data_IF_756217385535
#
_entry.id   IF_756217385535
#
_cell.length_a   1.000
_cell.length_b   1.000
_cell.length_c   1.000
_cell.angle_alpha   90.00
_cell.angle_beta   90.00
_cell.angle_gamma   90.00
#
_symmetry.space_group_name_H-M   'P 1'
#
loop_
_entity.id
_entity.type
_entity.pdbx_description
1 polymer ?
#
# COMPACT_ATOMS: atom_id res chain seq x y z
N UNK A 1 12.82 -17.59 -10.77
CA UNK A 1 11.64 -17.64 -11.00
C UNK A 1 10.50 -17.14 -11.59
N UNK A 2 9.92 -17.10 -12.85
CA UNK A 2 9.70 -15.82 -14.05
C UNK A 2 8.48 -15.23 -13.57
N UNK A 3 7.88 -14.17 -13.24
CA UNK A 3 6.76 -13.06 -13.65
C UNK A 3 5.87 -13.65 -14.15
N UNK A 4 5.74 -14.68 -15.12
CA UNK A 4 4.85 -15.69 -16.18
C UNK A 4 3.31 -15.81 -15.21
N UNK A 5 3.78 -15.97 -13.73
CA UNK A 5 2.66 -17.04 -12.84
C UNK A 5 1.77 -15.50 -12.11
N UNK A 6 2.52 -14.80 -11.65
CA UNK A 6 1.53 -13.37 -11.25
C UNK A 6 0.71 -12.13 -12.03
N UNK A 7 0.95 -12.77 -13.62
CA UNK A 7 -0.22 -12.05 -14.71
C UNK A 7 -1.45 -12.98 -14.89
N UNK A 8 -1.04 -14.58 -15.18
CA UNK A 8 -1.87 -15.39 -14.94
C UNK A 8 -3.08 -15.88 -13.90
N UNK A 9 -2.51 -15.56 -12.77
CA UNK A 9 -3.48 -14.70 -11.52
C UNK A 9 -4.32 -14.03 -11.46
N UNK A 10 -4.27 -12.65 -12.10
CA UNK A 10 -5.24 -11.65 -11.84
C UNK A 10 -5.86 -12.11 -13.42
N UNK A 11 -5.16 -12.39 -14.54
CA UNK A 11 -5.83 -13.14 -15.64
C UNK A 11 -6.93 -14.01 -15.20
N UNK A 12 -6.59 -14.88 -14.24
CA UNK A 12 -7.77 -16.23 -13.49
C UNK A 12 -8.44 -15.71 -12.70
N UNK A 13 -8.70 -14.66 -12.27
CA UNK A 13 -9.36 -13.76 -11.35
C UNK A 13 -10.59 -13.10 -11.88
N UNK A 14 -10.65 -13.21 -13.63
CA UNK A 14 -10.98 -12.61 -14.34
C UNK A 14 -12.18 -13.53 -14.82
N UNK A 15 -11.64 -14.61 -14.72
CA UNK A 15 -12.12 -15.74 -15.70
C UNK A 15 -12.75 -16.80 -14.92
N UNK A 16 -12.51 -16.98 -13.63
CA UNK A 16 -13.17 -17.61 -12.67
C UNK A 16 -14.18 -16.82 -11.58
N UNK A 17 -15.60 -17.18 -11.00
CA UNK A 17 -15.87 -16.95 -9.90
C UNK A 17 -14.99 -17.68 -8.63
N UNK A 18 -13.98 -16.16 -8.09
CA UNK A 18 -13.37 -16.80 -6.69
C UNK A 18 -13.88 -17.20 -5.30
N UNK A 19 -13.37 -17.97 -4.65
CA UNK A 19 -13.46 -17.85 -3.46
C UNK A 19 -13.78 -16.85 -2.67
N UNK A 20 -14.60 -15.93 -1.68
CA UNK A 20 -14.47 -14.74 -1.07
C UNK A 20 -15.01 -14.83 0.00
N UNK A 21 -14.27 -14.24 0.90
CA UNK A 21 -14.34 -14.60 2.76
C UNK A 21 -14.26 -12.82 3.09
N UNK A 22 -15.03 -12.63 4.00
CA UNK A 22 -15.21 -11.43 4.97
C UNK A 22 -13.56 -11.18 5.64
N UNK A 23 -13.15 -10.22 5.70
CA UNK A 23 -11.68 -10.06 6.18
C UNK A 23 -11.54 -10.33 7.15
N UNK A 24 -12.54 -10.09 8.31
CA UNK A 24 -12.72 -10.43 9.89
C UNK A 24 -12.43 -11.69 10.25
N UNK A 25 -13.21 -12.67 9.27
CA UNK A 25 -13.08 -14.19 8.90
C UNK A 25 -12.15 -14.84 8.24
N UNK A 26 -11.21 -13.77 7.92
CA UNK A 26 -9.48 -14.27 7.34
C UNK A 26 -8.98 -14.83 8.80
N UNK A 27 -8.38 -16.40 8.87
CA UNK A 27 -8.01 -16.84 10.08
C UNK A 27 -6.02 -17.12 9.81
N UNK A 28 -5.25 -16.52 10.12
CA UNK A 28 -3.75 -16.69 10.04
C UNK A 28 -3.66 -18.19 11.06
N UNK A 29 -3.60 -19.62 10.49
CA UNK A 29 -3.49 -20.42 10.86
C UNK A 29 -2.04 -20.90 12.03
N UNK A 30 -2.68 -20.63 13.62
CA UNK A 30 -1.60 -20.44 14.43
C UNK A 30 -0.31 -21.26 14.27
N UNK A 31 0.72 -20.10 14.09
CA UNK A 31 2.25 -20.76 14.07
C UNK A 31 2.86 -19.48 15.43
N UNK A 32 2.69 -19.63 16.76
CA UNK A 32 3.41 -19.02 17.50
C UNK A 32 3.85 -17.41 18.17
N UNK A 33 3.40 -17.09 19.34
CA UNK A 33 3.88 -15.98 20.23
C UNK A 33 2.97 -14.80 20.38
N UNK A 34 1.64 -14.97 20.22
CA UNK A 34 0.75 -13.23 21.22
C UNK A 34 1.93 -12.29 21.97
N UNK A 35 2.53 -11.92 21.99
CA UNK A 35 3.15 -10.73 22.68
C UNK A 35 1.62 -9.81 22.89
N UNK A 36 0.80 -9.54 23.76
CA UNK A 36 -0.44 -8.55 24.35
C UNK A 36 0.22 -7.80 24.39
N UNK A 37 0.44 -6.88 23.77
CA UNK A 37 1.08 -5.43 23.95
C UNK A 37 -0.26 -3.70 24.39
N UNK A 38 -0.29 -3.65 25.31
CA UNK A 38 -1.58 -2.62 25.57
C UNK A 38 -2.02 -1.25 24.70
N UNK A 39 -2.99 -0.64 24.42
CA UNK A 39 -3.03 -0.10 23.59
C UNK A 39 -2.26 1.41 23.20
N UNK A 40 -1.08 1.34 22.05
CA UNK A 40 -0.47 2.34 21.79
C UNK A 40 -2.15 3.12 21.08
N UNK A 41 -2.64 4.30 21.58
CA UNK A 41 -3.45 5.31 20.68
C UNK A 41 -2.42 5.59 19.52
N UNK A 42 -3.03 5.33 18.08
CA UNK A 42 -2.31 5.47 16.81
C UNK A 42 -2.88 7.37 17.01
N UNK A 43 -1.21 7.90 17.41
CA UNK A 43 -1.08 9.12 17.22
C UNK A 43 -1.13 9.54 15.53
N UNK A 44 -2.39 9.07 14.76
CA UNK A 44 -2.20 9.42 13.67
C UNK A 44 -1.89 10.84 12.81
N UNK A 45 -1.05 10.39 11.85
CA UNK A 45 -0.38 11.40 10.90
C UNK A 45 -1.35 13.53 11.18
N UNK A 46 -0.46 13.64 12.54
CA UNK A 46 -1.05 15.10 13.24
C UNK A 46 -0.68 15.75 11.73
N UNK A 47 -1.29 16.75 11.79
CA UNK A 47 -0.93 18.83 10.91
C UNK A 47 -0.01 18.84 11.95
N UNK A 48 1.41 18.79 11.15
CA UNK A 48 3.09 19.52 11.81
C UNK A 48 2.26 20.95 11.44
N UNK A 49 2.03 21.24 13.14
CA UNK A 49 1.56 22.60 13.25
C UNK A 49 2.80 23.61 12.67
N UNK A 50 2.76 24.13 11.47
CA UNK A 50 3.66 25.49 11.17
C UNK A 50 3.87 26.02 12.33
N UNK A 51 5.22 25.99 12.97
CA UNK A 51 5.22 26.66 13.72
C UNK A 51 5.46 28.21 13.06
N UNK A 52 4.62 29.26 13.31
CA UNK A 52 4.40 30.84 12.28
C UNK A 52 3.14 30.40 11.69
N UNK A 53 1.90 29.96 11.65
CA UNK A 53 0.90 30.62 11.22
C UNK A 53 0.78 31.88 11.72
N UNK A 54 1.11 32.92 10.33
CA UNK A 54 1.18 34.49 10.44
C UNK A 54 0.22 34.75 12.08
N UNK A 55 0.91 35.50 13.17
CA UNK A 55 0.09 36.35 14.27
C UNK A 55 -0.04 37.44 13.21
N UNK A 56 -1.23 38.01 13.06
CA UNK A 56 -1.85 39.21 12.33
C UNK A 56 -2.71 39.12 11.49
N UNK A 57 -3.62 39.91 11.00
CA UNK A 57 -4.63 40.04 10.16
C UNK A 57 -3.87 40.69 8.98
N UNK A 58 -3.00 39.57 8.13
CA UNK A 58 -2.37 40.33 6.75
C UNK A 58 -3.04 39.32 5.74
N UNK A 59 -3.50 40.03 4.38
CA UNK A 59 -4.00 39.70 3.55
C UNK A 59 -3.41 38.45 2.80
N UNK A 60 -3.65 37.77 2.98
CA UNK A 60 -2.96 36.46 2.47
C UNK A 60 -3.40 36.41 1.11
N UNK A 61 -2.36 36.00 0.02
CA UNK A 61 -2.85 35.17 -1.58
C UNK A 61 -1.88 33.70 -1.47
N UNK A 62 -3.12 33.07 -1.68
CA UNK A 62 -2.72 31.63 -2.60
C UNK A 62 -2.79 31.06 -4.09
N UNK A 63 -1.71 30.99 -4.68
CA UNK A 63 -1.47 30.65 -6.19
C UNK A 63 -1.16 29.01 -6.11
N UNK A 64 -2.09 28.61 -7.24
CA UNK A 64 -1.46 27.63 -7.70
C UNK A 64 -0.45 27.26 -8.63
N UNK A 65 0.12 25.92 -8.30
CA UNK A 65 1.93 26.57 -9.24
C UNK A 65 1.72 24.36 -9.31
N UNK A 66 2.15 24.85 -10.78
CA UNK A 66 2.10 23.05 -11.56
C UNK A 66 3.07 22.04 -11.17
N UNK A 67 4.42 22.30 -10.36
CA UNK A 67 5.28 22.04 -10.05
C UNK A 67 6.27 22.36 -9.16
N UNK A 68 7.04 21.71 -8.08
CA UNK A 68 8.05 21.72 -6.97
C UNK A 68 9.61 21.04 -6.89
N UNK A 69 10.23 21.45 -6.67
CA UNK A 69 11.53 20.99 -6.81
C UNK A 69 12.18 20.49 -5.76
N UNK A 70 12.18 19.42 -5.01
CA UNK A 70 12.82 18.74 -3.84
C UNK A 70 13.83 19.48 -3.52
N UNK A 71 13.83 20.35 -2.48
CA UNK A 71 15.46 20.82 -1.87
C UNK A 71 16.29 19.96 -2.12
N UNK A 72 17.54 20.45 -2.38
CA UNK A 72 19.03 19.68 -2.25
C UNK A 72 18.49 18.72 -3.57
N UNK A 73 17.70 18.02 -4.21
CA UNK A 73 17.87 17.18 -5.49
C UNK A 73 17.70 18.22 -6.85
N UNK A 74 17.58 17.38 -8.04
CA UNK A 74 16.64 18.00 -9.06
C UNK A 74 15.10 17.01 -9.83
N UNK A 75 15.13 16.14 -8.47
CA UNK A 75 13.15 15.55 -8.78
C UNK A 75 12.42 16.68 -8.44
N UNK A 76 11.59 16.98 -9.40
CA UNK A 76 10.33 17.76 -9.90
C UNK A 76 9.20 16.87 -9.42
N UNK A 77 8.01 17.27 -8.74
CA UNK A 77 6.94 16.63 -8.13
C UNK A 77 6.00 17.71 -8.66
N UNK A 78 4.98 17.23 -9.11
CA UNK A 78 3.12 17.80 -9.59
C UNK A 78 2.25 17.35 -8.98
N UNK A 79 0.78 17.66 -9.07
CA UNK A 79 -0.39 17.15 -9.29
C UNK A 79 -0.55 15.88 -9.49
N UNK A 80 -0.82 14.73 -8.97
CA UNK A 80 -0.79 13.03 -8.83
C UNK A 80 -0.17 12.32 -8.84
N UNK A 81 1.55 13.29 -8.55
CA UNK A 81 2.66 12.23 -8.03
C UNK A 81 2.48 11.68 -7.17
N UNK A 82 3.26 10.85 -6.51
CA UNK A 82 3.36 10.38 -5.12
C UNK A 82 4.37 10.35 -4.32
N UNK A 83 4.83 10.44 -3.33
CA UNK A 83 5.80 10.91 -2.43
C UNK A 83 6.06 10.51 -1.62
N UNK A 84 7.56 10.50 -0.91
CA UNK A 84 7.84 10.21 0.81
C UNK A 84 7.78 11.20 1.63
N UNK A 85 7.40 11.40 2.64
CA UNK A 85 7.37 12.56 3.76
C UNK A 85 7.82 12.08 5.09
N UNK A 86 8.48 12.45 5.31
CA UNK A 86 9.54 12.57 6.39
C UNK A 86 9.19 12.53 7.84
N UNK A 87 8.31 10.87 8.72
CA UNK A 87 7.97 10.83 9.26
C UNK A 87 8.84 11.32 10.81
N UNK A 88 8.02 11.98 11.62
CA UNK A 88 8.26 12.84 12.69
C UNK A 88 9.30 11.90 13.77
N UNK A 89 8.97 10.50 13.77
CA UNK A 89 9.95 9.40 14.70
C UNK A 89 11.17 8.78 13.78
N UNK A 90 11.77 8.97 13.73
CA UNK A 90 13.34 8.17 13.16
C UNK A 90 13.20 6.90 12.55
N UNK A 91 12.95 6.38 13.57
CA UNK A 91 12.65 4.72 13.18
C UNK A 91 11.47 4.06 12.67
N UNK A 92 10.73 5.42 12.02
CA UNK A 92 9.25 4.71 11.39
C UNK A 92 9.37 4.83 9.87
N UNK A 93 9.22 3.94 8.71
CA UNK A 93 9.37 4.57 7.26
C UNK A 93 8.57 6.05 7.32
N UNK A 94 9.30 6.25 6.14
CA UNK A 94 8.38 7.52 5.57
C UNK A 94 6.97 7.39 5.49
N UNK A 95 6.29 8.18 5.26
CA UNK A 95 5.04 8.58 4.95
C UNK A 95 4.66 8.37 3.53
N UNK A 96 3.77 7.65 3.09
CA UNK A 96 3.38 7.82 1.56
C UNK A 96 1.95 8.75 1.27
N UNK A 97 2.51 10.02 0.74
CA UNK A 97 1.01 10.33 0.37
C UNK A 97 1.00 10.80 -1.70
N UNK A 98 -0.42 10.58 -2.22
CA UNK A 98 -0.42 11.38 -3.24
C UNK A 98 -0.58 13.02 -3.20
N UNK A 99 0.18 13.60 -4.20
CA UNK A 99 0.13 14.99 -4.24
C UNK A 99 -0.95 15.45 -5.16
N UNK A 100 -1.98 16.47 -4.39
CA UNK A 100 -3.71 16.83 -5.01
C UNK A 100 -3.46 18.08 -5.90
N UNK A 101 -2.75 18.95 -4.99
CA UNK A 101 -2.53 20.30 -4.88
C UNK A 101 -1.52 20.69 -4.62
N UNK A 102 -0.50 21.63 -5.60
CA UNK A 102 0.79 23.00 -5.26
C UNK A 102 0.26 24.26 -5.48
N UNK A 103 0.21 24.44 -3.97
CA UNK A 103 -0.37 26.40 -3.78
C UNK A 103 1.12 26.84 -3.15
N UNK A 104 1.65 28.31 -3.43
CA UNK A 104 2.14 29.31 -3.29
C UNK A 104 1.45 30.10 -2.24
N UNK A 105 1.86 29.75 -1.06
CA UNK A 105 1.14 31.25 0.31
C UNK A 105 1.90 32.18 0.50
N UNK A 106 1.36 33.44 -0.32
CA UNK A 106 2.40 34.84 0.12
C UNK A 106 1.81 35.76 1.54
N UNK A 107 2.62 36.41 2.05
CA UNK A 107 1.70 37.12 3.55
C UNK A 107 2.86 37.72 3.77
N UNK A 108 2.34 39.34 2.97
CA UNK A 108 3.15 40.01 2.79
C UNK A 108 4.80 39.72 2.02
N UNK A 109 5.81 39.68 2.98
CA UNK A 109 7.32 39.59 2.02
C UNK A 109 7.92 38.22 2.44
N UNK A 110 6.53 37.32 2.77
CA UNK A 110 7.02 35.54 3.44
C UNK A 110 6.36 34.53 2.40
N UNK A 111 6.55 34.35 1.69
CA UNK A 111 6.26 33.29 1.10
C UNK A 111 6.28 31.77 1.60
N UNK A 112 5.52 30.83 0.95
CA UNK A 112 5.85 29.62 1.93
C UNK A 112 5.06 28.66 0.55
N UNK A 113 5.59 27.15 0.22
CA UNK A 113 4.63 26.17 -0.89
C UNK A 113 4.21 25.44 0.28
N UNK A 114 3.32 25.44 -0.08
CA UNK A 114 2.39 24.03 0.21
C UNK A 114 1.65 23.31 -0.26
N UNK A 115 1.85 21.96 -0.33
CA UNK A 115 1.25 20.85 -1.05
C UNK A 115 0.06 20.09 -0.09
N UNK A 116 -0.98 20.28 -0.56
CA UNK A 116 -2.33 19.51 -0.04
C UNK A 116 -2.38 17.88 -1.07
N UNK A 117 -2.56 17.10 -0.02
CA UNK A 117 -2.15 15.83 0.01
C UNK A 117 -3.50 14.64 -0.10
N UNK A 118 -3.39 13.47 -0.27
CA UNK A 118 -3.84 12.24 0.45
C UNK A 118 -3.28 11.30 0.86
N UNK A 119 -3.11 11.32 2.00
CA UNK A 119 -2.58 9.46 2.78
C UNK A 119 -2.72 8.86 2.00
N UNK A 120 -1.73 8.15 1.89
CA UNK A 120 -1.78 6.35 2.16
C UNK A 120 -1.36 5.86 3.50
N UNK A 121 -1.76 4.61 4.22
CA UNK A 121 -1.73 4.03 5.30
C UNK A 121 -1.04 2.67 4.91
N UNK A 122 0.21 2.97 5.73
CA UNK A 122 0.99 1.09 5.87
C UNK A 122 -0.04 0.72 7.01
N UNK A 123 -0.31 -1.08 6.86
CA UNK A 123 -0.89 -1.84 7.44
C UNK A 123 -0.87 -1.59 8.72
N UNK A 124 0.36 -1.53 9.04
CA UNK A 124 0.94 -0.83 10.64
C UNK A 124 0.65 0.13 10.91
N UNK A 125 -0.06 0.88 10.35
CA UNK A 125 -0.85 2.18 10.97
C UNK A 125 -2.06 2.31 11.30
N UNK A 126 -3.20 0.94 10.81
CA UNK A 126 -4.20 1.33 10.51
C UNK A 126 -4.55 0.20 11.48
N UNK A 127 -5.90 0.29 11.90
CA UNK A 127 -6.20 -0.86 13.11
C UNK A 127 -6.33 -2.43 13.19
N UNK A 128 -6.58 -2.38 11.55
CA UNK A 128 -6.29 -3.78 11.41
C UNK A 128 -4.83 -4.75 11.91
N UNK A 129 -4.18 -3.47 11.64
CA UNK A 129 -2.47 -3.77 11.36
C UNK A 129 -2.07 -4.71 10.21
N UNK A 130 -0.50 -4.99 10.24
CA UNK A 130 0.19 -5.81 9.38
C UNK A 130 -0.74 -7.21 9.69
N UNK A 131 -1.37 -8.13 8.49
CA UNK A 131 -1.33 -9.47 8.53
C UNK A 131 -0.50 -10.24 7.39
N UNK A 132 -0.57 -11.51 7.70
CA UNK A 132 0.28 -12.24 6.50
C UNK A 132 0.32 -12.30 4.96
N UNK A 133 -1.33 -12.09 4.55
CA UNK A 133 -1.77 -11.86 3.12
C UNK A 133 -1.43 -10.20 2.95
N UNK A 134 -0.33 -9.19 3.42
CA UNK A 134 -0.40 -8.25 3.18
C UNK A 134 1.03 -8.19 2.34
N UNK A 135 1.41 -7.35 1.61
CA UNK A 135 2.60 -7.48 0.92
C UNK A 135 3.49 -6.52 1.62
N UNK A 136 4.91 -6.89 1.46
CA UNK A 136 6.06 -5.71 2.11
C UNK A 136 5.84 -4.15 1.91
N UNK A 137 5.42 -3.95 0.43
CA UNK A 137 5.39 -2.42 -0.12
C UNK A 137 3.56 -2.31 -0.34
N UNK A 138 2.82 -3.06 0.48
CA UNK A 138 1.89 -2.59 0.80
C UNK A 138 1.01 -1.45 1.76
N UNK A 139 0.36 -0.44 0.53
CA UNK A 139 -0.32 0.50 1.56
C UNK A 139 -1.60 0.51 1.27
N UNK A 140 -2.90 1.24 2.06
CA UNK A 140 -3.79 1.58 1.78
C UNK A 140 -4.34 2.62 1.56
N UNK A 141 -5.04 3.01 0.31
CA UNK A 141 -5.44 4.60 -0.09
C UNK A 141 -6.24 5.14 0.94
N UNK A 142 -6.46 5.88 1.52
CA UNK A 142 -7.46 6.61 2.41
C UNK A 142 -8.30 7.72 1.92
N UNK A 143 -9.58 8.00 2.96
CA UNK A 143 -10.09 9.04 2.88
C UNK A 143 -9.27 10.61 3.36
N UNK A 144 -8.20 10.47 4.39
CA UNK A 144 -7.46 11.33 5.02
C UNK A 144 -6.25 12.18 3.92
N UNK A 145 -7.04 13.60 3.82
CA UNK A 145 -6.77 14.42 3.27
C UNK A 145 -5.95 15.62 4.63
N UNK A 146 -5.03 16.28 3.90
CA UNK A 146 -4.30 17.50 4.45
C UNK A 146 -3.31 18.21 4.00
N UNK A 147 -2.78 19.42 4.63
CA UNK A 147 -1.68 20.07 4.04
C UNK A 147 -0.39 20.11 5.02
N UNK A 148 0.42 20.05 3.80
CA UNK A 148 1.90 19.83 4.43
C UNK A 148 2.90 21.28 3.58
N UNK A 149 4.17 20.89 4.16
CA UNK A 149 4.82 22.56 3.87
C UNK A 149 5.64 21.87 2.71
N UNK A 150 5.58 21.88 1.15
CA UNK A 150 6.31 21.14 0.68
C UNK A 150 8.12 20.91 0.83
N UNK A 151 8.47 21.51 1.84
CA UNK A 151 9.63 21.22 2.35
C UNK A 151 10.03 19.76 2.83
N UNK A 152 8.86 19.04 3.45
CA UNK A 152 8.85 17.99 3.79
C UNK A 152 8.88 16.76 3.03
N UNK A 153 8.55 16.65 2.10
CA UNK A 153 9.35 16.06 1.03
C UNK A 153 10.65 15.37 0.51
N UNK A 154 10.20 14.41 0.89
CA UNK A 154 12.27 13.90 0.54
C UNK A 154 12.06 12.64 -0.48
N UNK A 155 11.44 12.40 -1.24
CA UNK A 155 11.48 11.86 -2.60
C UNK A 155 10.15 11.38 -3.42
N UNK A 156 10.06 11.15 -4.36
CA UNK A 156 9.02 10.50 -5.09
C UNK A 156 9.17 9.04 -4.70
N UNK A 157 7.92 8.27 -4.79
CA UNK A 157 7.76 6.98 -4.76
C UNK A 157 6.89 6.47 -5.68
N UNK A 158 6.86 5.40 -6.32
CA UNK A 158 5.48 4.74 -7.09
C UNK A 158 4.42 4.13 -6.54
N UNK A 159 3.31 4.28 -6.86
CA UNK A 159 1.92 3.50 -5.70
C UNK A 159 1.25 3.46 -7.35
N UNK A 160 0.92 1.75 -7.48
CA UNK A 160 0.88 1.01 -8.57
C UNK A 160 -0.93 0.57 -7.82
N UNK A 161 -1.75 0.49 -8.90
CA UNK A 161 -2.90 -0.57 -8.21
C UNK A 161 -2.44 -1.90 -8.22
N UNK A 162 -3.14 -2.82 -7.47
CA UNK A 162 -2.16 -3.75 -7.41
C UNK A 162 -2.36 -5.04 -8.19
N UNK A 163 -3.38 -4.66 -9.73
CA UNK A 163 -3.30 -5.22 -11.10
C UNK A 163 -1.78 -4.79 -11.94
N UNK A 164 -1.34 -3.27 -11.44
CA UNK A 164 -0.03 -2.88 -12.11
C UNK A 164 0.98 -3.63 -11.58
N UNK A 165 0.87 -3.41 -10.18
CA UNK A 165 1.67 -3.85 -9.40
C UNK A 165 2.91 -5.43 -9.74
N UNK A 166 1.50 -6.38 -9.81
CA UNK A 166 2.26 -7.44 -10.28
C UNK A 166 2.38 -7.90 -11.40
N UNK A 167 2.05 -6.72 -12.47
CA UNK A 167 2.72 -7.03 -13.92
C UNK A 167 4.26 -6.56 -13.88
N UNK A 168 4.83 -5.76 -13.03
CA UNK A 168 6.12 -5.12 -12.71
C UNK A 168 7.11 -5.99 -13.19
N UNK A 169 7.83 -5.79 -13.76
CA UNK A 169 9.20 -6.18 -14.47
C UNK A 169 10.19 -6.67 -13.68
N UNK A 170 10.38 -5.92 -12.40
CA UNK A 170 11.41 -5.73 -11.25
C UNK A 170 10.50 -4.67 -10.42
N UNK A 171 10.36 -4.78 -9.15
CA UNK A 171 10.17 -4.11 -7.93
C UNK A 171 10.81 -3.03 -7.44
N UNK A 172 11.39 -1.97 -7.44
CA UNK A 172 12.20 -1.42 -6.41
C UNK A 172 11.65 -0.63 -5.23
N UNK A 173 12.42 -0.73 -4.24
CA UNK A 173 12.09 -0.47 -2.45
C UNK A 173 11.46 1.02 -2.64
N UNK A 174 10.91 1.57 -3.75
CA UNK A 174 9.58 2.60 -3.83
C UNK A 174 8.90 2.19 -4.51
N UNK A 175 8.56 1.34 -5.20
CA UNK A 175 7.79 0.56 -5.63
C UNK A 175 6.32 -0.03 -4.86
N UNK A 176 5.51 1.16 -4.73
CA UNK A 176 4.18 0.41 -3.57
C UNK A 176 2.96 0.09 -3.87
N UNK A 177 1.99 -0.20 -3.81
CA UNK A 177 0.70 -0.90 -4.43
C UNK A 177 -0.24 -0.90 -3.42
N UNK A 178 -1.28 -0.34 -4.00
CA UNK A 178 -2.62 -0.81 -3.18
C UNK A 178 -3.86 -1.27 -3.72
N UNK A 179 -4.48 -2.25 -2.69
CA UNK A 179 -6.15 -2.48 -3.14
C UNK A 179 -7.24 -2.77 -2.31
N UNK A 180 -6.69 -2.01 -1.07
CA UNK A 180 -7.75 -1.42 -0.05
C UNK A 180 -7.79 0.01 0.34
N UNK A 181 -9.20 0.42 0.17
CA UNK A 181 -9.32 1.44 0.83
C UNK A 181 -9.46 1.45 2.29
N UNK A 182 -8.74 2.89 3.21
CA UNK A 182 -8.60 2.83 4.75
C UNK A 182 -10.12 4.15 4.94
N UNK A 183 -10.87 3.97 5.65
CA UNK A 183 -11.39 5.39 6.20
C UNK A 183 -11.47 5.50 7.50
N UNK A 184 -10.48 6.18 7.53
CA UNK A 184 -9.32 6.99 8.54
C UNK A 184 -10.13 7.28 9.64
N UNK A 185 -11.24 8.06 9.22
CA UNK A 185 -12.86 8.33 10.29
C UNK A 185 -13.26 6.94 10.94
N UNK A 186 -13.55 6.15 10.01
CA UNK A 186 -14.62 5.26 10.50
C UNK A 186 -13.79 3.97 10.96
N UNK A 187 -12.47 4.11 10.80
CA UNK A 187 -11.11 3.07 10.99
C UNK A 187 -11.86 1.60 10.36
N UNK A 188 -11.90 1.49 9.03
CA UNK A 188 -12.54 0.55 8.36
C UNK A 188 -11.85 0.56 7.06
N UNK A 189 -11.16 -0.75 6.93
CA UNK A 189 -10.75 -1.20 5.25
C UNK A 189 -11.66 -1.36 4.41
N UNK A 190 -11.71 -1.57 3.28
CA UNK A 190 -12.43 -1.35 2.00
C UNK A 190 -12.01 -2.17 1.13
N UNK A 191 -12.27 -3.56 0.39
CA UNK A 191 -13.21 -3.79 0.57
C UNK A 191 -13.32 -5.05 2.04
N UNK A 192 -14.74 -4.99 2.40
CA UNK A 192 -14.45 -6.01 3.45
C UNK A 192 -14.53 -7.55 3.24
N UNK A 193 -14.86 -7.58 1.82
CA UNK A 193 -15.30 -8.96 1.08
C UNK A 193 -13.89 -9.41 0.10
N UNK A 194 -12.75 -10.01 0.41
CA UNK A 194 -12.10 -10.23 -0.41
C UNK A 194 -11.60 -11.26 -1.09
N UNK A 195 -11.57 -11.90 -2.17
CA UNK A 195 -10.66 -12.98 -2.88
C UNK A 195 -10.34 -13.83 -2.29
N UNK A 196 -10.31 -15.17 -2.16
CA UNK A 196 -9.30 -15.93 -1.22
C UNK A 196 -8.97 -16.94 -2.23
N UNK A 197 -7.94 -17.62 -2.53
CA UNK A 197 -6.88 -18.61 -3.02
C UNK A 197 -6.81 -19.94 -1.93
N UNK A 198 -5.96 -20.78 -2.43
CA UNK A 198 -5.30 -22.44 -1.81
C UNK A 198 -6.56 -22.46 -0.67
N UNK A 199 -6.10 -24.13 0.20
CA UNK A 199 -6.53 -24.31 0.90
C UNK A 199 -6.26 -23.54 2.31
N UNK A 200 -5.83 -22.85 2.42
CA UNK A 200 -5.61 -21.57 3.30
C UNK A 200 -6.91 -20.76 3.20
N UNK A 201 -7.21 -20.13 2.43
CA UNK A 201 -8.22 -19.59 2.00
C UNK A 201 -7.69 -18.12 2.71
N UNK A 202 -6.83 -17.68 2.30
CA UNK A 202 -5.93 -16.57 2.62
C UNK A 202 -6.05 -15.75 0.99
N UNK A 203 -6.32 -14.10 1.32
CA UNK A 203 -6.19 -13.21 0.28
C UNK A 203 -4.59 -13.69 -0.42
N UNK A 204 -4.61 -13.46 -1.45
CA UNK A 204 -2.75 -13.08 -2.23
C UNK A 204 -2.06 -12.46 -1.82
N UNK A 205 -0.68 -12.91 -1.36
CA UNK A 205 0.53 -11.89 -1.15
C UNK A 205 1.52 -11.85 -2.19
N UNK A 206 1.44 -10.88 -2.88
CA UNK A 206 2.36 -10.91 -3.97
C UNK A 206 3.96 -11.21 -3.83
N UNK A 207 4.34 -10.89 -2.30
CA UNK A 207 6.02 -11.54 -1.84
C UNK A 207 5.66 -13.56 -2.07
N UNK A 208 4.89 -13.28 -2.46
CA UNK A 208 4.84 -15.28 -2.00
C UNK A 208 4.50 -15.64 -2.92
N UNK A 209 4.77 -17.09 -3.63
CA UNK A 209 4.95 -17.68 -4.32
C UNK A 209 3.75 -18.39 -4.64
N UNK A 210 2.96 -18.76 -5.79
CA UNK A 210 1.94 -19.68 -5.72
C UNK A 210 2.15 -20.16 -7.20
N UNK A 211 1.29 -21.80 -6.76
CA UNK A 211 1.08 -22.79 -8.12
C UNK A 211 -0.62 -22.96 -8.72
N UNK A 212 -0.52 -22.68 -10.16
CA UNK A 212 -1.84 -22.95 -10.67
C UNK A 212 -2.31 -24.54 -10.70
N UNK A 213 -3.17 -24.50 -10.31
CA UNK A 213 -3.80 -26.35 -10.64
C UNK A 213 -4.16 -25.92 -12.84
N UNK A 214 -3.76 -26.70 -13.85
CA UNK A 214 -3.86 -27.10 -14.68
C UNK A 214 -5.55 -27.29 -15.16
N UNK A 215 -6.22 -27.94 -14.18
CA UNK A 215 -7.56 -28.52 -13.81
C UNK A 215 -8.64 -27.58 -13.52
N UNK A 216 -8.60 -27.10 -11.98
CA UNK A 216 -8.98 -26.02 -11.65
C UNK A 216 -9.47 -24.43 -11.75
N UNK A 217 -7.82 -24.02 -12.21
CA UNK A 217 -7.53 -22.64 -12.37
C UNK A 217 -7.39 -22.42 -11.25
N UNK A 218 -7.58 -22.93 -10.09
CA UNK A 218 -6.83 -22.35 -8.29
C UNK A 218 -5.75 -22.32 -8.01
N UNK A 219 -4.86 -21.21 -7.25
CA UNK A 219 -3.78 -21.55 -6.98
C UNK A 219 -3.57 -21.73 -5.26
N UNK A 220 -1.94 -22.42 -5.53
CA UNK A 220 -1.50 -22.77 -4.40
C UNK A 220 -0.56 -22.33 -3.90
N UNK A 221 -0.21 -22.08 -2.15
CA UNK A 221 1.19 -22.17 -2.10
C UNK A 221 1.79 -23.59 -1.97
N UNK A 222 2.96 -23.91 -2.41
CA UNK A 222 3.57 -24.95 -2.67
C UNK A 222 3.54 -25.48 -1.01
N UNK A 223 3.65 -24.90 -0.07
CA UNK A 223 3.84 -25.62 1.11
C UNK A 223 2.32 -25.98 1.60
N UNK A 224 1.88 -25.37 1.05
CA UNK A 224 0.14 -25.59 1.35
C UNK A 224 -0.39 -27.41 0.71
N UNK A 225 0.55 -27.58 0.06
CA UNK A 225 -0.02 -28.81 -0.89
C UNK A 225 1.15 -29.86 -0.98
N UNK A 226 2.44 -29.59 0.15
CA UNK A 226 3.40 -30.58 0.50
C UNK A 226 4.55 -30.35 -0.38
N UNK A 227 4.71 -29.49 -1.21
CA UNK A 227 5.50 -29.42 -2.16
C UNK A 227 6.83 -28.08 -2.05
N UNK A 228 7.92 -28.18 -2.36
CA UNK A 228 8.84 -26.73 -2.15
C UNK A 228 8.98 -25.81 -3.34
N UNK A 229 9.22 -25.11 -3.51
CA UNK A 229 9.64 -23.80 -4.80
C UNK A 229 10.25 -24.77 -5.91
N UNK A 230 11.20 -25.47 -5.50
CA UNK A 230 12.34 -26.12 -6.52
C UNK A 230 11.77 -27.07 -7.14
N UNK A 231 10.79 -28.43 -6.19
CA UNK A 231 9.75 -29.07 -6.70
C UNK A 231 8.71 -28.33 -7.73
N UNK A 232 8.83 -27.35 -7.83
CA UNK A 232 7.12 -26.90 -8.54
C UNK A 232 8.21 -26.14 -9.50
N UNK A 233 9.04 -25.77 -9.81
CA UNK A 233 9.84 -24.72 -10.83
C UNK A 233 10.50 -25.88 -12.03
N UNK A 234 10.49 -27.02 -10.61
CA UNK A 234 10.51 -28.43 -12.13
C UNK A 234 9.57 -29.37 -12.83
N UNK A 235 8.61 -28.42 -12.60
CA UNK A 235 6.97 -29.25 -12.78
C UNK A 235 6.81 -28.32 -14.47
N UNK A 236 6.15 -29.16 -15.01
CA UNK A 236 5.74 -28.64 -16.32
C UNK A 236 4.13 -28.40 -16.09
N UNK A 237 3.73 -28.86 -15.40
CA UNK A 237 2.40 -28.94 -15.07
C UNK A 237 2.55 -29.34 -13.94
N UNK A 238 0.84 -28.40 -13.12
CA UNK A 238 0.33 -28.44 -11.69
C UNK A 238 -0.72 -28.86 -11.57
N UNK A 239 -1.36 -30.24 -11.43
CA UNK A 239 -3.06 -31.05 -10.55
C UNK A 239 -3.38 -31.13 -9.31
N UNK A 240 -3.86 -30.63 -8.48
CA UNK A 240 -3.88 -30.44 -7.15
C UNK A 240 -4.95 -31.73 -6.89
N UNK A 241 -4.99 -31.94 -5.69
CA UNK A 241 -5.31 -33.59 -5.04
C UNK A 241 -6.37 -33.55 -4.92
N UNK A 242 -7.42 -32.72 -5.41
CA UNK A 242 -8.69 -32.60 -5.64
C UNK A 242 -9.31 -33.26 -7.11
N UNK A 243 -7.92 -32.74 -7.79
CA UNK A 243 -8.19 -32.95 -9.39
C UNK A 243 -7.82 -33.93 -9.87
N UNK A 244 -6.52 -34.70 -9.31
CA UNK A 244 -6.04 -36.09 -9.31
C UNK A 244 -6.72 -36.98 -9.43
N UNK A 245 -7.63 -37.10 -8.22
CA UNK A 245 -8.44 -38.23 -7.70
C UNK A 245 -9.46 -38.24 -8.62
#
# INVERSE_FOLDING_TARGET
>A
MGKRELRSLIEASEQKTLKRKRLSNVSEGTTVASHVHEGEKSMGKKRRRTKGLFDGSKKMTSTEIESYTIPGTRKIVKAGDTVLIQAPEREKPPYVAKIEKIQRIKAGRREKTVVKIRWFYHPEETISRRRSFHGAQEVCLSDHYDSQDADCIQDKCNVHTFKEYCKLKEVDRHDYFWRFEYKAALQVLSPEVVDVYCLCEMPYNPDHFMVQCEACSDWFHPSCVKLSREQVANMDTYVCLDCSQ
#
